data_IF_150405207634
#
_entry.id   IF_150405207634
#
_cell.length_a   1.000
_cell.length_b   1.000
_cell.length_c   1.000
_cell.angle_alpha   90.00
_cell.angle_beta   90.00
_cell.angle_gamma   90.00
#
_symmetry.space_group_name_H-M   'P 1'
#
loop_
_entity.id
_entity.type
_entity.pdbx_description
1 polymer ?
#
# COMPACT_ATOMS: atom_id res chain seq x y z
N UNK A 1 -5.83 1.58 -15.81
CA UNK A 1 -6.30 1.91 -15.07
C UNK A 1 -5.81 3.02 -14.83
N UNK A 2 -5.99 3.99 -14.20
CA UNK A 2 -4.47 5.38 -13.56
C UNK A 2 -4.79 4.73 -12.25
N UNK A 3 -3.56 4.85 -11.74
CA UNK A 3 -3.19 4.29 -10.37
C UNK A 3 -3.16 6.08 -9.86
N UNK A 4 -4.10 5.21 -8.40
CA UNK A 4 -4.46 6.60 -7.53
C UNK A 4 -3.02 7.15 -6.58
N UNK A 5 -3.22 8.42 -7.20
CA UNK A 5 -1.68 9.05 -6.45
C UNK A 5 -1.39 8.95 -5.25
N UNK A 6 -1.90 8.51 -4.10
CA UNK A 6 -1.60 7.98 -2.55
C UNK A 6 -0.57 6.49 -3.10
N UNK A 7 -1.65 5.46 -4.28
CA UNK A 7 -1.07 4.63 -4.20
C UNK A 7 -0.01 4.70 -5.03
N UNK A 8 0.28 5.33 -5.60
CA UNK A 8 2.13 5.60 -6.82
C UNK A 8 2.86 6.16 -5.83
N UNK A 9 2.43 7.10 -4.50
CA UNK A 9 3.28 7.35 -3.81
C UNK A 9 3.64 6.48 -2.88
N UNK A 10 2.75 5.91 -2.68
CA UNK A 10 3.22 4.19 -1.33
C UNK A 10 4.11 3.17 -1.45
N UNK A 11 3.88 3.31 -3.23
CA UNK A 11 5.06 1.97 -4.34
C UNK A 11 6.16 2.47 -4.42
N UNK A 12 6.22 4.07 -4.74
CA UNK A 12 7.54 4.49 -4.65
C UNK A 12 8.84 4.91 -3.50
N UNK A 13 7.95 4.36 -2.10
CA UNK A 13 8.87 4.28 -0.99
C UNK A 13 10.16 3.55 -0.89
N UNK A 14 10.95 3.89 -0.45
CA UNK A 14 11.71 2.70 0.19
C UNK A 14 12.01 1.69 1.06
N UNK A 15 12.60 0.27 1.52
CA UNK A 15 11.84 -0.52 2.57
C UNK A 15 12.15 0.26 4.16
N UNK A 16 13.43 1.22 4.19
CA UNK A 16 13.56 2.15 5.30
C UNK A 16 13.11 3.25 5.28
N UNK A 17 11.95 3.54 4.67
CA UNK A 17 10.97 4.63 4.41
C UNK A 17 9.46 4.55 4.94
N UNK A 18 9.45 3.17 5.08
CA UNK A 18 7.84 2.31 5.53
C UNK A 18 7.72 2.83 6.81
N UNK A 19 8.31 2.88 7.86
CA UNK A 19 8.50 3.16 9.10
C UNK A 19 7.72 4.43 9.44
N UNK A 20 8.57 5.25 8.78
CA UNK A 20 8.13 6.79 8.60
C UNK A 20 6.85 7.21 8.05
N UNK A 21 6.50 6.57 6.98
CA UNK A 21 5.24 6.52 6.31
C UNK A 21 3.70 5.83 7.42
N UNK A 22 4.36 4.55 8.01
CA UNK A 22 3.24 3.80 8.86
C UNK A 22 2.81 5.05 9.80
N UNK A 23 3.79 5.45 10.76
CA UNK A 23 3.61 6.40 11.94
C UNK A 23 2.50 7.78 11.55
N UNK A 24 2.81 8.20 10.18
CA UNK A 24 2.72 9.83 9.42
C UNK A 24 1.00 8.96 8.76
N UNK A 25 1.25 7.82 8.48
CA UNK A 25 -0.42 7.58 7.79
C UNK A 25 -1.68 7.64 9.54
N UNK A 26 -0.72 6.44 10.51
CA UNK A 26 -1.42 6.55 11.36
C UNK A 26 -1.87 7.60 12.55
N UNK A 27 -0.99 8.76 12.17
CA UNK A 27 -1.58 10.50 12.46
C UNK A 27 -2.67 10.49 12.01
N UNK A 28 -2.64 10.95 10.24
CA UNK A 28 -3.84 10.90 9.77
C UNK A 28 -4.72 10.36 9.62
N UNK A 29 -4.94 9.42 9.84
CA UNK A 29 -6.56 8.58 10.36
C UNK A 29 -6.97 8.73 11.75
N UNK A 30 -6.14 9.65 12.36
CA UNK A 30 -6.21 9.53 13.91
C UNK A 30 -6.06 8.12 15.06
N UNK A 31 -5.70 7.07 14.06
CA UNK A 31 -5.47 6.11 15.02
C UNK A 31 -3.84 6.13 15.85
N UNK A 32 -4.51 5.63 16.91
CA UNK A 32 -3.03 5.15 17.94
C UNK A 32 -2.30 4.08 17.47
N UNK A 33 -0.90 3.96 17.42
CA UNK A 33 -0.51 2.56 17.13
C UNK A 33 0.78 2.24 18.17
N UNK A 34 0.10 1.08 18.87
CA UNK A 34 0.84 1.05 20.23
C UNK A 34 2.17 0.40 19.93
N UNK A 35 3.14 0.54 20.52
CA UNK A 35 4.77 0.27 20.64
C UNK A 35 5.24 -1.26 20.14
N UNK A 36 4.14 -1.75 20.94
CA UNK A 36 4.33 -3.57 20.51
C UNK A 36 4.03 -3.96 19.48
N UNK A 37 3.18 -3.34 18.88
CA UNK A 37 2.56 -3.51 17.29
C UNK A 37 3.15 -2.94 16.26
N UNK A 38 3.78 -1.88 16.69
CA UNK A 38 4.68 -0.96 15.56
C UNK A 38 5.24 -1.92 14.23
N UNK A 39 6.41 -2.60 15.19
CA UNK A 39 7.46 -3.28 13.93
C UNK A 39 6.53 -4.82 13.40
N UNK A 40 5.67 -5.14 13.69
CA UNK A 40 5.02 -5.94 12.49
C UNK A 40 3.94 -5.43 11.83
N UNK A 41 3.87 -3.97 12.07
CA UNK A 41 2.67 -3.10 10.94
C UNK A 41 3.26 -2.83 10.07
N UNK A 42 4.82 -2.19 10.75
CA UNK A 42 5.75 -1.54 9.53
C UNK A 42 6.49 -3.16 8.49
N UNK A 43 6.66 -4.27 9.30
CA UNK A 43 6.75 -5.43 8.41
C UNK A 43 5.80 -5.62 7.43
N UNK A 44 4.03 -5.63 7.99
CA UNK A 44 3.57 -6.17 7.21
C UNK A 44 2.90 -4.81 6.07
N UNK A 45 3.00 -3.49 6.28
CA UNK A 45 3.35 -2.56 5.16
C UNK A 45 3.71 -2.80 4.20
N UNK A 46 5.65 -3.19 4.54
CA UNK A 46 6.47 -3.24 3.51
C UNK A 46 6.43 -4.87 2.43
N UNK A 47 5.93 -5.77 3.28
CA UNK A 47 5.75 -6.61 2.53
C UNK A 47 4.53 -6.73 1.28
N UNK A 48 3.43 -6.13 1.96
CA UNK A 48 2.05 -5.01 1.04
C UNK A 48 2.94 -4.60 0.01
N UNK A 49 3.53 -3.17 -0.02
CA UNK A 49 3.86 -2.87 -0.75
C UNK A 49 4.40 -3.52 -2.01
N UNK A 50 5.42 -4.42 -1.68
CA UNK A 50 5.95 -5.73 -2.69
C UNK A 50 5.32 -6.29 -3.42
N UNK A 51 4.13 -6.56 -2.95
CA UNK A 51 3.33 -7.62 -3.47
C UNK A 51 2.59 -7.01 -4.42
N UNK A 52 2.46 -5.49 -4.10
CA UNK A 52 1.51 -4.81 -4.99
C UNK A 52 2.41 -4.14 -6.15
N UNK A 53 3.62 -3.78 -5.70
CA UNK A 53 4.67 -3.75 -6.92
C UNK A 53 4.90 -4.78 -8.00
N UNK A 54 4.84 -5.82 -7.59
CA UNK A 54 4.58 -7.38 -8.64
C UNK A 54 3.52 -7.52 -9.12
N UNK A 55 2.53 -6.97 -8.38
CA UNK A 55 1.14 -7.48 -9.31
C UNK A 55 1.23 -5.86 -10.05
N UNK A 56 1.34 -5.02 -9.77
CA UNK A 56 1.25 -3.91 -10.88
C UNK A 56 2.02 -3.94 -11.98
N UNK A 57 3.56 -4.44 -11.84
CA UNK A 57 4.30 -4.85 -12.88
C UNK A 57 3.56 -5.97 -13.55
N UNK A 58 3.06 -7.14 -13.44
CA UNK A 58 2.10 -7.83 -14.21
C UNK A 58 0.59 -7.76 -14.77
N UNK A 59 0.46 -6.85 -14.36
CA UNK A 59 -0.90 -5.87 -14.53
C UNK A 59 -0.77 -5.52 -16.28
N UNK A 60 0.19 -5.13 -16.72
CA UNK A 60 0.69 -3.93 -18.00
C UNK A 60 0.57 -5.40 -19.12
N UNK A 61 0.95 -6.28 -18.82
CA UNK A 61 1.36 -7.46 -19.52
C UNK A 61 -0.22 -8.71 -19.98
N UNK A 62 -0.95 -7.87 -18.75
CA UNK A 62 -2.57 -8.64 -19.16
C UNK A 62 -3.83 -8.09 -19.21
N UNK A 63 -4.38 -9.20 -20.53
CA UNK A 63 -6.05 -8.08 -20.17
C UNK A 63 -6.61 -8.12 -19.51
N UNK A 64 -6.55 -7.00 -18.03
CA UNK A 64 -7.17 -6.64 -16.87
C UNK A 64 -8.73 -6.98 -17.86
N UNK A 65 -9.06 -8.04 -17.19
CA UNK A 65 -10.83 -8.23 -16.90
C UNK A 65 -11.48 -6.62 -16.52
N UNK A 66 -12.56 -6.01 -17.19
CA UNK A 66 -13.13 -4.99 -16.33
C UNK A 66 -13.43 -5.31 -14.70
N UNK A 67 -13.41 -4.42 -13.72
CA UNK A 67 -13.97 -4.46 -12.15
C UNK A 67 -15.54 -4.90 -12.74
N UNK A 68 -15.59 -5.62 -11.59
CA UNK A 68 -17.16 -6.15 -11.56
C UNK A 68 -17.87 -4.68 -11.30
N UNK A 69 -19.00 -4.50 -11.68
CA UNK A 69 -19.56 -3.49 -11.64
C UNK A 69 -20.33 -3.75 -10.05
N UNK A 70 -20.46 -3.22 -9.66
CA UNK A 70 -21.45 -3.08 -8.47
C UNK A 70 -23.02 -3.12 -8.81
N UNK A 71 -23.79 -3.86 -8.42
CA UNK A 71 -25.13 -3.87 -8.52
C UNK A 71 -25.92 -4.00 -7.42
N UNK A 72 -27.11 -2.46 -7.30
CA UNK A 72 -27.55 -2.43 -5.79
C UNK A 72 -28.81 -2.97 -5.27
#
# INVERSE_FOLDING_TARGET
>A
MATDPALAAFLALDDDAVAAYADARAEALGIFLPPETRAGVVDNLALLRRQTATFMSGLDDAVTPAPEAFEP
#
